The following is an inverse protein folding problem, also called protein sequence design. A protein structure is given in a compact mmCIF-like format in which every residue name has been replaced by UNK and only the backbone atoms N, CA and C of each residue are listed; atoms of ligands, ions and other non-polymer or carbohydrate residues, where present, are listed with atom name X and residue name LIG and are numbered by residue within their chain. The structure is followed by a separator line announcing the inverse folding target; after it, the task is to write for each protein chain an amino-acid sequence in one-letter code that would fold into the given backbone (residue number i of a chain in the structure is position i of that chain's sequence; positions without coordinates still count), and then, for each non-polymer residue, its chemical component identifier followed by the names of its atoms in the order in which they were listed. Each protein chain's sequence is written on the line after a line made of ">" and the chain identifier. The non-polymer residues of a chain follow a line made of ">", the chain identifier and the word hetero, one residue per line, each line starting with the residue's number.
data_IF_583369973925
#
_entry.id   IF_583369973925
#
_cell.length_a   1.000
_cell.length_b   1.000
_cell.length_c   1.000
_cell.angle_alpha   90.00
_cell.angle_beta   90.00
_cell.angle_gamma   90.00
#
_symmetry.space_group_name_H-M   'P 1'
#
loop_
_entity.id
_entity.type
_entity.pdbx_description
1 polymer ?
#
# COMPACT_ATOMS: atom_id res chain seq x y z
N UNK A 1 -65.05 -2.01 6.23
CA UNK A 1 -63.54 -2.63 6.29
C UNK A 1 -62.52 -1.43 5.96
N UNK A 2 -62.00 -1.10 6.46
CA UNK A 2 -60.49 -0.71 6.55
C UNK A 2 -59.68 -1.30 6.35
N UNK A 3 -59.12 -1.44 4.90
CA UNK A 3 -57.85 -2.28 4.94
C UNK A 3 -56.83 -1.42 4.78
N UNK A 4 -55.86 -2.07 5.94
CA UNK A 4 -54.43 -1.27 6.41
C UNK A 4 -53.44 -1.53 5.39
N UNK A 5 -52.97 -0.70 4.38
CA UNK A 5 -51.59 -1.10 3.76
C UNK A 5 -50.76 -0.83 4.72
N UNK A 6 -49.77 -1.91 5.19
CA UNK A 6 -48.62 -1.90 5.92
C UNK A 6 -47.65 -1.40 4.88
N UNK A 7 -46.90 -0.72 5.01
CA UNK A 7 -45.82 -0.11 4.25
C UNK A 7 -44.21 -1.00 4.79
N UNK A 8 -43.74 -1.64 3.96
CA UNK A 8 -42.43 -2.61 4.35
C UNK A 8 -41.37 -1.70 3.90
N UNK A 9 -41.14 -0.54 4.42
CA UNK A 9 -39.47 0.06 4.60
C UNK A 9 -38.67 -0.87 4.41
N UNK A 10 -38.26 -1.19 3.38
CA UNK A 10 -36.88 -2.26 3.01
C UNK A 10 -35.55 -1.14 2.95
N UNK A 11 -34.82 -1.15 4.13
CA UNK A 11 -33.33 -0.71 4.48
C UNK A 11 -32.23 -1.15 3.88
N UNK A 12 -32.30 -0.66 2.67
CA UNK A 12 -30.97 -1.04 1.95
C UNK A 12 -29.87 -0.92 2.83
N UNK A 13 -29.34 -1.73 3.69
CA UNK A 13 -27.65 -0.97 3.82
C UNK A 13 -26.89 -1.42 3.12
N UNK A 14 -26.50 -0.50 2.13
CA UNK A 14 -25.27 -0.35 1.65
C UNK A 14 -24.24 -0.67 2.32
N UNK A 15 -23.47 -1.89 2.39
CA UNK A 15 -22.25 -1.95 2.98
C UNK A 15 -20.88 -1.40 1.92
N UNK A 16 -20.54 -0.24 2.20
CA UNK A 16 -19.45 0.59 2.02
C UNK A 16 -18.29 -0.04 2.22
N UNK A 17 -18.26 -1.27 1.61
CA UNK A 17 -16.61 -1.61 1.40
C UNK A 17 -15.42 -0.15 1.45
N UNK A 18 -15.06 0.16 2.48
CA UNK A 18 -13.87 1.26 2.67
C UNK A 18 -12.97 0.68 2.35
N UNK A 19 -12.14 0.62 1.38
CA UNK A 19 -10.84 -0.13 1.25
C UNK A 19 -10.56 -0.24 2.56
N UNK A 20 -9.42 -1.03 2.90
CA UNK A 20 -9.00 -0.86 4.73
C UNK A 20 -7.06 -0.44 4.20
N UNK A 21 -7.11 0.48 4.71
CA UNK A 21 -5.67 1.36 4.31
C UNK A 21 -4.48 0.53 5.23
N UNK A 22 -3.47 0.71 4.67
CA UNK A 22 -1.94 -0.32 5.10
C UNK A 22 -1.98 0.60 6.09
N UNK A 23 -1.45 -0.73 7.36
CA UNK A 23 -0.48 -0.69 8.33
C UNK A 23 0.67 -0.78 8.38
N UNK A 24 1.40 1.16 8.18
CA UNK A 24 2.52 0.98 8.55
C UNK A 24 3.58 1.03 9.80
N UNK A 25 4.35 0.45 9.91
CA UNK A 25 5.42 0.28 10.88
C UNK A 25 6.99 0.74 10.53
N UNK A 26 7.66 1.41 11.67
CA UNK A 26 8.65 1.98 11.14
C UNK A 26 9.52 1.21 12.25
N UNK A 27 10.61 0.53 10.94
CA UNK A 27 11.47 -0.37 12.18
C UNK A 27 12.97 0.39 12.02
N UNK A 28 13.45 1.18 11.51
CA UNK A 28 14.61 1.79 11.40
C UNK A 28 15.11 2.57 10.46
N UNK A 29 15.51 3.53 11.21
CA UNK A 29 15.95 4.84 10.39
C UNK A 29 16.91 5.45 10.56
N UNK A 30 18.18 5.54 9.91
CA UNK A 30 19.22 6.13 9.79
C UNK A 30 19.95 7.37 8.56
N UNK A 31 20.82 8.12 9.40
CA UNK A 31 20.84 9.15 8.12
C UNK A 31 22.26 8.38 7.71
N UNK A 32 22.57 8.56 6.42
CA UNK A 32 23.75 7.90 5.99
C UNK A 32 24.59 8.97 5.29
N UNK A 33 25.52 8.96 6.36
CA UNK A 33 26.57 9.31 6.32
C UNK A 33 27.30 9.98 4.73
N UNK A 34 27.66 8.76 4.35
CA UNK A 34 28.07 9.31 3.07
C UNK A 34 27.35 9.78 1.79
N UNK A 35 26.24 9.89 2.17
CA UNK A 35 24.86 10.12 0.97
C UNK A 35 24.65 11.76 1.43
N UNK A 36 25.09 13.30 1.71
CA UNK A 36 24.69 14.22 1.89
C UNK A 36 22.96 14.63 1.63
N UNK A 37 22.42 14.45 3.12
CA UNK A 37 21.25 15.13 3.22
C UNK A 37 19.98 13.97 2.59
N UNK A 38 20.67 12.60 2.96
CA UNK A 38 19.69 11.47 2.59
C UNK A 38 19.86 10.12 4.04
N UNK A 39 18.77 9.61 4.22
CA UNK A 39 18.72 8.59 5.00
C UNK A 39 17.91 7.22 4.68
N UNK A 40 18.22 6.22 5.22
CA UNK A 40 17.84 5.07 4.88
C UNK A 40 16.70 4.68 5.76
N UNK A 41 15.25 4.51 5.46
CA UNK A 41 13.93 4.57 6.49
C UNK A 41 13.48 3.05 6.26
N UNK A 42 13.94 2.22 6.98
CA UNK A 42 13.10 0.91 6.78
C UNK A 42 11.54 0.77 7.63
N UNK A 43 10.92 -0.10 6.78
CA UNK A 43 9.33 0.57 7.76
C UNK A 43 8.90 -1.59 7.31
N UNK A 44 7.53 -1.85 7.49
CA UNK A 44 6.88 -2.58 7.47
C UNK A 44 5.68 -2.32 6.90
N UNK A 45 5.02 -2.72 5.83
CA UNK A 45 3.75 -2.56 5.06
C UNK A 45 2.77 -3.60 5.27
N UNK A 46 1.33 -3.64 6.13
CA UNK A 46 0.78 -4.71 6.36
C UNK A 46 -0.53 -4.31 5.51
N UNK A 47 -1.08 -5.21 4.61
CA UNK A 47 -2.33 -5.17 4.37
C UNK A 47 -3.63 -6.16 5.35
N UNK A 48 -4.58 -5.51 5.45
CA UNK A 48 -5.66 -6.73 5.58
C UNK A 48 -6.12 -7.52 4.27
N UNK A 49 -6.74 -8.69 4.45
CA UNK A 49 -7.66 -9.17 3.48
C UNK A 49 -8.29 -8.21 2.16
N UNK A 50 -7.86 -7.75 1.10
CA UNK A 50 -9.02 -7.06 0.13
C UNK A 50 -7.79 -5.25 0.00
N UNK A 51 -6.91 -5.32 1.05
CA UNK A 51 -6.47 -3.86 1.61
C UNK A 51 -5.36 -3.59 0.43
N UNK A 52 -5.83 -2.15 0.32
CA UNK A 52 -4.76 -1.37 -0.91
C UNK A 52 -4.27 0.01 -0.45
N UNK A 53 -3.41 0.49 -1.25
CA UNK A 53 -2.89 1.80 -1.29
C UNK A 53 -2.79 2.74 -2.65
N UNK A 54 -3.82 4.05 -2.40
CA UNK A 54 -3.54 4.86 -3.72
C UNK A 54 -2.89 4.73 -4.28
N UNK A 55 -2.74 5.23 -5.62
CA UNK A 55 -1.86 5.66 -6.33
C UNK A 55 -1.24 6.75 -5.85
N UNK A 56 0.10 6.05 -6.39
CA UNK A 56 0.94 7.37 -5.39
C UNK A 56 2.72 7.10 -5.76
N UNK A 57 3.48 8.38 -4.91
CA UNK A 57 5.06 8.31 -5.18
C UNK A 57 5.73 8.23 -3.97
N UNK A 58 6.84 8.02 -4.44
CA UNK A 58 8.25 8.23 -2.75
C UNK A 58 8.74 9.44 -2.38
N UNK A 59 8.90 10.09 -3.93
CA UNK A 59 10.70 10.84 -4.47
C UNK A 59 11.73 10.35 -3.33
N UNK A 60 11.74 8.63 -3.78
CA UNK A 60 12.97 7.62 -3.07
C UNK A 60 12.94 6.76 -3.73
N UNK A 61 14.17 6.17 -3.61
CA UNK A 61 14.13 4.65 -4.10
C UNK A 61 13.63 3.57 -3.09
N UNK A 62 13.04 2.48 -3.47
CA UNK A 62 12.29 1.99 -2.63
C UNK A 62 12.58 0.61 -3.22
N UNK A 63 12.87 -0.07 -2.25
CA UNK A 63 12.90 -1.51 -2.34
C UNK A 63 12.70 -2.33 -1.59
N UNK A 64 11.42 -3.42 -2.26
CA UNK A 64 10.23 -4.30 -1.64
C UNK A 64 10.63 -5.49 -1.37
N UNK A 65 10.58 -6.16 -0.39
CA UNK A 65 10.66 -7.51 -0.22
C UNK A 65 9.75 -8.30 0.81
N UNK A 66 8.67 -8.67 0.08
CA UNK A 66 7.85 -9.63 0.75
C UNK A 66 7.79 -10.99 1.56
N UNK A 67 7.23 -10.42 2.97
CA UNK A 67 7.61 -11.50 4.41
C UNK A 67 6.55 -12.63 4.50
N UNK A 68 4.95 -12.04 4.14
CA UNK A 68 3.76 -13.18 4.21
C UNK A 68 2.77 -12.62 3.06
N UNK A 69 1.75 -13.97 2.68
CA UNK A 69 1.01 -13.53 1.72
C UNK A 69 1.40 -12.91 0.32
N UNK A 70 0.73 -12.31 -0.31
CA UNK A 70 1.11 -12.13 -1.54
C UNK A 70 0.25 -10.67 -1.75
N UNK A 71 1.06 -9.60 -2.49
CA UNK A 71 1.18 -8.94 -2.97
C UNK A 71 1.39 -8.02 -4.64
N UNK A 72 0.41 -7.98 -5.04
CA UNK A 72 0.21 -7.12 -6.70
C UNK A 72 0.90 -5.82 -6.17
N UNK A 73 1.70 -6.00 -7.77
CA UNK A 73 2.55 -4.30 -7.72
C UNK A 73 2.69 -3.68 -8.79
N UNK A 74 2.33 -2.47 -9.56
CA UNK A 74 2.56 -1.87 -10.62
C UNK A 74 2.82 -0.71 -10.59
N UNK A 75 4.09 -0.42 -11.51
CA UNK A 75 4.58 1.57 -11.82
C UNK A 75 4.03 1.55 -13.17
N UNK A 76 3.42 2.59 -12.96
CA UNK A 76 3.12 3.21 -14.41
C UNK A 76 4.16 3.31 -15.67
N UNK A 77 3.75 2.43 -16.24
CA UNK A 77 4.48 1.68 -17.79
C UNK A 77 5.12 0.52 -17.33
N UNK A 78 4.84 0.33 -16.62
CA UNK A 78 5.35 -1.35 -16.42
C UNK A 78 4.31 -2.20 -16.39
N UNK A 79 4.70 -3.76 -16.04
CA UNK A 79 4.16 -4.99 -15.87
C UNK A 79 3.42 -4.74 -14.66
N UNK A 80 1.81 -5.20 -14.59
CA UNK A 80 1.24 -5.87 -13.31
C UNK A 80 1.96 -7.49 -12.52
N UNK A 81 2.42 -7.23 -11.27
CA UNK A 81 3.13 -8.50 -11.00
C UNK A 81 2.39 -8.60 -9.88
N UNK A 82 2.52 -10.29 -9.64
CA UNK A 82 2.47 -10.72 -8.18
C UNK A 82 3.45 -10.87 -7.38
N UNK A 83 3.84 -10.80 -6.21
CA UNK A 83 4.96 -11.43 -5.55
C UNK A 83 4.47 -12.01 -4.26
N UNK A 84 5.51 -13.37 -4.26
CA UNK A 84 5.01 -13.98 -2.89
C UNK A 84 6.19 -13.57 -2.22
N UNK A 85 6.27 -14.27 -0.65
CA UNK A 85 7.53 -14.17 -0.01
C UNK A 85 8.36 -15.09 -0.48
N UNK A 86 9.97 -13.67 -0.06
CA UNK A 86 11.10 -14.10 -0.35
C UNK A 86 11.02 -13.28 -1.79
N UNK A 87 10.25 -13.04 -2.82
CA UNK A 87 10.50 -11.90 -3.48
C UNK A 87 10.42 -10.55 -3.66
N UNK A 88 10.94 -9.82 -4.82
CA UNK A 88 11.59 -8.59 -4.19
C UNK A 88 10.98 -7.16 -5.47
N UNK A 89 10.44 -5.90 -5.52
CA UNK A 89 10.32 -5.20 -6.25
C UNK A 89 10.96 -3.86 -5.92
N UNK A 90 11.10 -3.45 -7.20
CA UNK A 90 11.62 -1.97 -6.76
C UNK A 90 10.88 -0.79 -7.44
N UNK A 91 11.02 -0.11 -7.11
CA UNK A 91 10.24 1.56 -7.37
C UNK A 91 11.27 2.43 -7.24
N UNK A 92 11.80 3.61 -8.35
CA UNK A 92 12.60 4.48 -8.35
C UNK A 92 11.66 6.16 -8.15
N UNK A 93 12.43 7.21 -7.87
CA UNK A 93 12.06 8.27 -7.57
C UNK A 93 11.07 9.02 -8.30
N UNK A 94 10.94 8.86 -9.43
CA UNK A 94 10.22 9.27 -10.92
C UNK A 94 9.17 8.48 -10.90
N UNK A 95 8.82 6.94 -10.58
CA UNK A 95 7.82 5.96 -10.44
C UNK A 95 6.42 6.46 -9.78
N UNK A 96 5.45 6.02 -11.30
CA UNK A 96 3.95 6.71 -10.24
C UNK A 96 3.71 5.26 -9.89
N UNK A 97 2.91 4.88 -8.67
CA UNK A 97 2.95 3.42 -8.10
C UNK A 97 1.52 3.14 -8.52
N UNK A 98 1.25 2.43 -9.94
CA UNK A 98 0.06 2.75 -9.89
C UNK A 98 -1.69 1.51 -9.40
N UNK A 99 -0.52 0.40 -9.00
CA UNK A 99 -0.84 -0.81 -8.48
C UNK A 99 -0.12 -1.21 -7.08
N UNK A 100 -0.65 -0.81 -5.60
CA UNK A 100 0.03 -1.51 -4.80
C UNK A 100 -1.72 -2.50 -3.75
N UNK A 101 -1.68 -3.70 -3.80
CA UNK A 101 -2.63 -4.36 -2.91
C UNK A 101 -2.13 -5.86 -2.78
N UNK A 102 -3.14 -6.08 -1.94
CA UNK A 102 -3.24 -7.57 -1.09
C UNK A 102 -3.69 -8.23 -2.35
N UNK A 103 -3.17 -9.13 -2.96
CA UNK A 103 -3.42 -10.18 -3.63
C UNK A 103 -5.19 -11.32 -3.22
N UNK A 104 -4.90 -11.42 -2.03
CA UNK A 104 -6.09 -11.92 -1.44
C UNK A 104 -7.37 -11.36 -0.53
N UNK A 105 -8.42 -11.77 -0.67
CA UNK A 105 -9.39 -11.06 -0.05
C UNK A 105 -9.58 -11.80 1.15
N UNK A 106 -9.21 -12.61 1.71
CA UNK A 106 -9.27 -13.96 2.93
C UNK A 106 -8.08 -13.68 3.56
N UNK A 107 -7.14 -13.45 3.04
CA UNK A 107 -5.69 -13.78 4.18
C UNK A 107 -4.94 -12.48 3.99
N UNK A 108 -4.03 -11.99 5.24
CA UNK A 108 -3.21 -10.64 4.86
C UNK A 108 -1.99 -10.95 4.18
N UNK A 109 -1.53 -9.62 4.00
CA UNK A 109 -0.13 -9.65 3.44
C UNK A 109 1.12 -8.80 3.95
N UNK A 110 2.16 -9.25 4.07
CA UNK A 110 3.05 -8.12 4.95
C UNK A 110 4.10 -7.69 3.96
N UNK A 111 5.28 -6.78 4.06
CA UNK A 111 6.34 -6.61 2.85
C UNK A 111 7.43 -5.67 3.85
N UNK A 112 8.39 -5.78 3.62
CA UNK A 112 9.46 -4.84 4.14
C UNK A 112 9.56 -3.71 2.97
N UNK A 113 9.77 -2.46 3.12
CA UNK A 113 10.55 -1.48 2.65
C UNK A 113 12.14 -0.63 3.08
N UNK A 114 12.58 -0.65 2.39
CA UNK A 114 13.96 0.22 2.56
C UNK A 114 13.39 0.98 1.31
N UNK A 115 13.65 2.40 2.15
CA UNK A 115 13.80 4.25 1.38
C UNK A 115 14.93 3.99 1.39
N UNK A 116 15.69 5.08 0.14
CA UNK A 116 16.46 5.88 0.18
C UNK A 116 15.98 7.35 -0.19
N UNK A 117 15.78 8.36 0.87
CA UNK A 117 15.46 9.20 0.56
C UNK A 117 16.05 10.13 1.05
N UNK A 118 15.50 11.80 0.72
CA UNK A 118 16.08 13.25 1.12
C UNK A 118 15.54 13.21 3.32
N UNK A 119 16.42 13.34 3.85
CA UNK A 119 16.11 13.30 5.10
C UNK A 119 14.91 14.28 5.55
N UNK A 120 14.37 13.69 6.30
CA UNK A 120 12.55 14.30 6.78
C UNK A 120 11.75 14.54 5.96
N UNK A 121 11.91 14.09 4.22
CA UNK A 121 10.75 14.29 3.34
C UNK A 121 9.59 13.24 3.95
N UNK A 122 8.47 13.57 3.18
CA UNK A 122 7.35 12.47 3.33
C UNK A 122 7.71 11.59 2.63
N UNK A 123 7.18 10.00 3.00
CA UNK A 123 7.13 8.68 2.58
C UNK A 123 6.37 8.85 1.02
N UNK A 124 5.12 9.37 1.36
CA UNK A 124 4.24 9.21 0.49
C UNK A 124 4.06 10.67 -0.12
N UNK A 125 4.57 10.79 -1.38
CA UNK A 125 4.01 11.96 -2.77
C UNK A 125 2.77 11.37 -3.22
N UNK A 126 2.00 13.07 -3.48
CA UNK A 126 1.12 13.07 -4.89
C UNK A 126 1.17 12.62 -5.77
N UNK A 127 0.85 11.56 -6.39
CA UNK A 127 0.82 11.01 -8.15
C UNK A 127 0.40 12.40 -8.85
N UNK A 128 1.21 13.10 -9.66
CA UNK A 128 1.21 13.90 -10.35
C UNK A 128 1.61 13.48 -11.77
#
# INVERSE_FOLDING_TARGET
>A
MLTRLSLVLLCLVTNMLMAQQATVTQLLSKDLTNLPNKEGLMITVEYAPGGSDPIHRHNAHAFVYVLEGSVVMQVKGGKEITLTPGQSFYEGPADVHVVSRNASNVKPAKFVVLFVKDKGAPVLAPAR
#
